data_IF_664296631450
#
_entry.id   IF_664296631450
#
_cell.length_a   1.000
_cell.length_b   1.000
_cell.length_c   1.000
_cell.angle_alpha   90.00
_cell.angle_beta   90.00
_cell.angle_gamma   90.00
#
_symmetry.space_group_name_H-M   'P 1'
#
loop_
_entity.id
_entity.type
_entity.pdbx_description
1 polymer ?
#
# COMPACT_ATOMS: atom_id res chain seq x y z
N UNK A 1 20.47 5.42 36.20
CA UNK A 1 20.77 5.37 34.25
C UNK A 1 21.47 6.55 33.78
N UNK A 2 22.27 6.69 32.27
CA UNK A 2 22.58 7.54 32.62
C UNK A 2 22.19 8.59 31.50
N UNK A 3 22.51 9.95 31.79
CA UNK A 3 21.48 10.68 30.75
C UNK A 3 22.37 11.12 29.59
N UNK A 4 21.51 10.67 28.25
CA UNK A 4 21.68 10.88 27.12
C UNK A 4 21.78 12.57 26.85
N UNK A 5 20.86 12.99 26.82
CA UNK A 5 20.35 14.17 26.73
C UNK A 5 20.82 15.12 28.26
N UNK A 6 21.28 16.40 28.22
CA UNK A 6 21.25 16.83 29.07
C UNK A 6 19.88 18.28 28.97
N UNK A 7 19.38 18.60 27.93
CA UNK A 7 18.36 19.89 27.42
C UNK A 7 17.74 19.18 26.53
N UNK A 8 16.69 18.04 26.96
CA UNK A 8 15.69 17.88 25.68
C UNK A 8 14.13 17.83 26.33
N UNK A 9 13.30 18.11 25.08
CA UNK A 9 11.77 18.26 25.61
C UNK A 9 11.12 17.03 24.81
N UNK A 10 10.17 16.57 25.64
CA UNK A 10 8.91 15.68 25.48
C UNK A 10 7.89 16.59 24.87
N UNK A 11 7.12 15.69 24.13
CA UNK A 11 5.91 17.27 24.13
C UNK A 11 4.64 16.25 23.59
N UNK A 12 3.67 16.32 24.48
CA UNK A 12 2.37 15.52 24.26
C UNK A 12 1.12 16.66 23.22
N UNK A 13 0.78 15.68 21.88
CA UNK A 13 0.54 16.44 20.71
C UNK A 13 -1.13 16.50 20.68
N UNK A 14 -2.07 17.32 20.99
CA UNK A 14 -3.61 17.08 21.13
C UNK A 14 -4.07 18.37 19.68
N UNK A 15 -5.20 17.63 19.03
CA UNK A 15 -6.29 18.68 18.67
C UNK A 15 -5.56 20.46 18.63
N UNK A 16 -5.80 20.96 19.49
CA UNK A 16 -5.81 22.14 20.31
C UNK A 16 -4.99 22.56 21.12
N UNK A 17 -3.93 21.70 21.52
CA UNK A 17 -3.42 21.97 23.04
C UNK A 17 -2.22 21.04 22.79
N UNK A 18 -0.93 21.97 22.60
CA UNK A 18 0.46 21.20 23.20
C UNK A 18 0.84 21.20 24.11
N UNK A 19 1.39 20.35 24.94
CA UNK A 19 1.69 20.06 26.03
C UNK A 19 3.33 19.61 26.30
N UNK A 20 4.21 20.84 26.23
CA UNK A 20 5.83 20.49 26.58
C UNK A 20 6.55 20.32 27.39
N UNK A 21 7.22 20.23 27.81
CA UNK A 21 8.19 19.73 29.35
C UNK A 21 9.24 19.91 28.71
N UNK A 22 10.20 20.35 28.91
CA UNK A 22 11.36 21.12 28.73
C UNK A 22 12.39 20.65 29.96
N UNK A 23 13.83 19.18 29.93
CA UNK A 23 14.20 19.47 30.65
C UNK A 23 15.56 20.05 30.41
N UNK A 24 16.34 20.25 31.82
CA UNK A 24 17.62 21.04 31.43
C UNK A 24 18.19 20.37 32.84
N UNK A 25 19.24 19.33 32.71
CA UNK A 25 19.51 18.30 34.06
C UNK A 25 18.46 17.92 34.65
N UNK A 26 18.51 17.99 35.90
CA UNK A 26 18.10 17.55 36.50
C UNK A 26 16.32 18.73 37.04
N UNK A 27 16.67 20.16 36.66
CA UNK A 27 15.34 21.01 36.01
C UNK A 27 14.27 20.37 35.49
N UNK A 28 12.89 20.94 35.36
CA UNK A 28 11.70 21.16 34.42
C UNK A 28 10.93 21.84 34.34
N UNK A 29 10.71 22.31 33.33
CA UNK A 29 9.68 23.45 33.12
C UNK A 29 8.57 23.13 32.12
N UNK A 30 7.45 22.91 32.19
CA UNK A 30 6.46 22.61 31.50
C UNK A 30 5.45 23.99 31.43
N UNK A 31 4.83 23.76 29.64
CA UNK A 31 4.10 24.96 29.36
C UNK A 31 3.46 24.27 28.29
N UNK A 32 2.46 25.18 27.99
CA UNK A 32 1.04 24.75 27.14
C UNK A 32 1.53 25.81 26.06
N UNK A 33 1.13 25.48 24.66
CA UNK A 33 0.61 26.12 23.65
C UNK A 33 -0.56 25.60 23.16
N UNK A 34 -1.05 26.77 22.05
CA UNK A 34 -2.39 26.43 21.29
C UNK A 34 -1.21 25.51 20.23
N UNK A 35 -2.16 25.00 19.06
CA UNK A 35 -1.75 24.26 17.78
C UNK A 35 -2.11 25.15 16.83
N UNK A 36 -1.99 26.56 17.17
CA UNK A 36 -1.69 27.53 15.90
C UNK A 36 -0.19 27.68 15.48
N UNK A 37 -0.18 27.96 14.32
CA UNK A 37 1.66 28.50 13.70
C UNK A 37 2.20 29.26 15.01
N UNK A 38 1.72 30.20 15.24
CA UNK A 38 2.22 31.51 15.88
C UNK A 38 2.54 30.44 17.27
N UNK A 39 1.45 29.80 17.70
CA UNK A 39 2.17 29.46 18.95
C UNK A 39 3.40 28.55 19.27
N UNK A 40 3.00 27.49 18.02
CA UNK A 40 4.31 26.65 17.28
C UNK A 40 5.20 26.81 17.05
N UNK A 41 5.64 28.41 16.85
CA UNK A 41 6.89 29.41 16.33
C UNK A 41 7.44 29.72 17.56
N UNK A 42 6.28 29.98 18.79
CA UNK A 42 6.89 30.80 20.07
C UNK A 42 7.65 29.03 21.12
N UNK A 43 6.61 28.38 20.55
CA UNK A 43 7.41 27.17 21.06
C UNK A 43 8.78 26.59 20.84
N UNK A 44 8.86 26.71 19.56
CA UNK A 44 10.46 26.58 18.54
C UNK A 44 11.29 27.53 19.29
N UNK A 45 11.10 29.06 18.90
CA UNK A 45 12.03 30.01 19.83
C UNK A 45 12.10 29.37 20.78
N UNK A 46 10.95 29.28 21.90
CA UNK A 46 11.61 29.09 23.53
C UNK A 46 12.62 27.78 23.67
N UNK A 47 12.22 26.56 23.17
CA UNK A 47 13.64 25.37 23.10
C UNK A 47 14.52 25.76 22.39
N UNK A 48 14.73 26.90 21.11
CA UNK A 48 15.94 26.99 20.74
C UNK A 48 16.80 27.84 21.72
N UNK A 49 16.25 28.94 22.11
CA UNK A 49 16.42 29.81 23.19
C UNK A 49 17.09 29.25 24.78
N UNK A 50 16.39 27.91 24.80
CA UNK A 50 17.20 26.92 26.04
C UNK A 50 17.89 26.32 25.66
N UNK A 51 18.54 25.98 24.15
CA UNK A 51 19.50 25.31 24.08
C UNK A 51 18.68 23.78 23.76
N UNK A 52 17.78 23.53 23.24
CA UNK A 52 17.16 22.59 23.73
C UNK A 52 17.97 20.98 22.40
N UNK A 53 18.92 20.02 23.07
CA UNK A 53 19.21 19.25 21.50
C UNK A 53 18.50 18.23 21.27
N UNK A 54 17.30 17.87 21.77
CA UNK A 54 16.44 16.82 21.11
C UNK A 54 14.53 16.85 21.21
N UNK A 55 13.98 16.63 20.71
CA UNK A 55 12.70 17.03 21.16
C UNK A 55 11.86 15.76 20.96
N UNK A 56 10.89 15.39 21.70
CA UNK A 56 10.61 13.98 21.31
C UNK A 56 8.92 14.05 21.41
N UNK A 57 7.93 13.99 20.17
CA UNK A 57 6.26 13.71 20.19
C UNK A 57 5.71 12.78 19.98
N UNK A 58 4.63 12.29 20.46
CA UNK A 58 3.89 11.19 20.03
C UNK A 58 3.43 11.20 18.89
N UNK A 59 3.32 10.33 18.11
CA UNK A 59 2.56 9.87 16.42
C UNK A 59 1.15 10.13 16.76
N UNK A 60 0.37 11.05 17.56
CA UNK A 60 -0.95 11.33 17.77
C UNK A 60 -2.09 11.34 16.52
N UNK A 61 -2.86 10.73 15.84
CA UNK A 61 -3.08 10.91 14.30
C UNK A 61 -2.35 11.76 13.36
N UNK A 62 -2.94 12.70 12.80
CA UNK A 62 -1.87 13.58 12.31
C UNK A 62 -1.71 14.87 12.78
N UNK A 63 -1.62 15.23 14.21
CA UNK A 63 -1.30 16.37 14.97
C UNK A 63 -0.08 16.72 14.77
N UNK A 64 0.85 15.72 14.84
CA UNK A 64 2.58 15.89 15.00
C UNK A 64 3.33 16.99 13.99
N UNK A 65 2.27 16.49 13.07
CA UNK A 65 2.97 16.96 11.75
C UNK A 65 3.38 18.23 11.28
N UNK A 66 2.25 19.39 11.90
CA UNK A 66 2.44 21.00 11.59
C UNK A 66 3.45 21.15 12.67
N UNK A 67 3.43 20.57 14.19
CA UNK A 67 4.88 21.18 14.94
C UNK A 67 6.17 20.66 14.29
N UNK A 68 6.25 18.87 14.09
CA UNK A 68 7.84 18.58 13.00
C UNK A 68 8.02 19.58 12.20
N UNK A 69 6.94 19.80 11.19
CA UNK A 69 7.68 20.36 10.01
C UNK A 69 7.97 22.02 10.77
N UNK A 70 7.69 22.46 11.59
CA UNK A 70 8.48 23.80 12.23
C UNK A 70 9.53 23.23 13.04
N UNK A 71 9.64 22.68 13.71
CA UNK A 71 10.76 22.31 14.48
C UNK A 71 11.99 22.28 13.54
N UNK A 72 11.68 21.07 12.43
CA UNK A 72 12.65 20.94 11.11
C UNK A 72 13.12 22.08 10.65
N UNK A 73 12.16 23.39 10.25
CA UNK A 73 12.19 24.26 9.46
C UNK A 73 13.39 25.36 10.06
N UNK A 74 13.33 25.01 11.97
CA UNK A 74 13.65 25.54 12.57
C UNK A 74 15.38 25.63 13.33
N UNK A 75 15.87 24.46 12.42
CA UNK A 75 17.14 23.53 12.64
C UNK A 75 16.93 22.92 14.33
N UNK A 76 15.58 22.33 14.75
CA UNK A 76 15.77 21.73 15.71
C UNK A 76 15.65 20.17 15.36
N UNK A 77 16.23 19.60 16.46
CA UNK A 77 16.49 17.92 16.31
C UNK A 77 15.01 17.35 16.80
N UNK A 78 14.21 16.85 16.06
CA UNK A 78 13.08 16.39 16.32
C UNK A 78 12.60 14.45 16.41
N UNK A 79 11.98 13.72 16.92
CA UNK A 79 11.80 12.76 16.69
C UNK A 79 10.78 11.96 17.07
N UNK A 80 9.57 11.71 16.43
CA UNK A 80 8.14 10.93 16.52
C UNK A 80 8.27 9.58 17.21
N UNK A 81 7.62 9.23 17.88
CA UNK A 81 7.31 7.89 18.46
C UNK A 81 6.34 7.38 18.68
N UNK A 82 6.23 5.88 18.86
CA UNK A 82 5.25 5.51 18.33
C UNK A 82 4.43 5.10 19.98
N UNK A 83 3.42 5.12 19.95
CA UNK A 83 2.47 5.31 21.70
C UNK A 83 2.75 3.56 22.02
N UNK A 84 2.89 2.81 20.94
CA UNK A 84 2.66 1.45 21.46
C UNK A 84 4.26 1.21 22.23
N UNK A 85 5.49 1.90 21.26
CA UNK A 85 6.47 1.78 22.44
C UNK A 85 6.40 2.06 23.95
N UNK A 86 5.78 3.84 24.19
CA UNK A 86 5.79 4.31 25.33
C UNK A 86 4.60 3.30 26.02
N UNK A 87 3.72 2.75 25.88
CA UNK A 87 3.08 1.87 26.39
C UNK A 87 3.36 0.75 27.02
N UNK A 88 4.45 0.33 26.41
CA UNK A 88 5.70 -0.76 26.85
C UNK A 88 6.20 -1.04 27.66
N UNK A 89 6.56 0.58 28.39
CA UNK A 89 7.55 0.72 28.66
C UNK A 89 6.24 1.30 30.78
N UNK A 90 6.52 0.66 31.70
CA UNK A 90 5.31 1.25 33.37
C UNK A 90 5.42 2.37 33.46
N UNK A 91 4.46 2.59 33.73
CA UNK A 91 4.49 3.98 34.78
C UNK A 91 3.07 4.89 34.63
N UNK A 92 2.53 5.74 35.19
CA UNK A 92 1.58 5.81 35.41
C UNK A 92 0.94 7.40 34.01
N UNK A 93 -0.56 7.52 33.37
CA UNK A 93 -0.96 8.39 32.89
C UNK A 93 -1.70 9.41 33.60
N UNK A 94 -1.78 10.79 33.13
CA UNK A 94 -2.27 12.09 33.32
C UNK A 94 -1.57 13.04 31.72
N UNK A 95 -2.14 13.95 31.00
CA UNK A 95 -1.92 14.64 30.03
C UNK A 95 -0.50 15.21 30.22
N UNK A 96 -0.38 15.91 31.41
CA UNK A 96 0.57 16.61 32.10
C UNK A 96 1.94 15.76 32.42
N UNK A 97 1.82 14.81 32.76
CA UNK A 97 2.54 13.32 33.14
C UNK A 97 2.90 13.01 31.31
N UNK A 98 1.84 12.81 30.72
CA UNK A 98 2.51 12.33 29.29
C UNK A 98 3.79 12.88 28.81
N UNK A 99 3.55 14.17 28.58
CA UNK A 99 5.00 15.32 28.21
C UNK A 99 6.44 14.83 29.19
N UNK A 100 5.94 15.22 30.27
CA UNK A 100 6.65 15.18 31.29
C UNK A 100 7.45 13.55 31.35
N UNK A 101 6.89 12.41 30.97
CA UNK A 101 7.33 11.12 30.70
C UNK A 101 7.92 10.52 29.55
N UNK A 102 7.50 11.53 28.27
CA UNK A 102 7.94 11.67 26.88
C UNK A 102 8.96 12.20 27.29
N UNK A 103 9.83 13.17 27.97
CA UNK A 103 10.76 14.07 28.29
C UNK A 103 11.83 13.43 29.49
N UNK A 104 11.28 12.33 30.13
CA UNK A 104 11.94 11.36 30.86
C UNK A 104 12.91 10.45 30.22
N UNK A 105 11.74 9.63 29.37
CA UNK A 105 11.93 8.33 28.81
C UNK A 105 13.54 9.01 27.44
N UNK A 106 13.28 10.25 27.18
CA UNK A 106 14.40 11.02 25.38
C UNK A 106 15.13 11.19 27.21
N UNK A 107 15.20 11.60 27.90
CA UNK A 107 16.51 12.09 28.50
C UNK A 107 17.47 10.69 28.87
N UNK A 108 17.24 9.52 29.04
CA UNK A 108 17.72 8.46 29.38
C UNK A 108 17.77 7.07 27.97
N UNK A 109 17.44 7.90 26.93
CA UNK A 109 17.21 7.16 25.88
C UNK A 109 16.67 6.07 25.61
N UNK A 110 15.71 6.30 25.95
CA UNK A 110 14.89 4.96 26.47
C UNK A 110 13.38 4.89 24.65
N UNK A 111 13.49 5.86 24.26
CA UNK A 111 12.67 6.15 23.14
C UNK A 111 13.58 5.64 21.90
N UNK A 112 12.68 5.21 20.75
CA UNK A 112 12.68 4.76 19.89
C UNK A 112 12.26 5.45 18.45
N UNK A 113 13.03 6.46 17.72
CA UNK A 113 12.36 7.04 16.99
C UNK A 113 11.31 6.10 15.51
N UNK A 114 10.53 6.50 15.46
CA UNK A 114 10.19 6.25 14.01
C UNK A 114 10.71 7.06 12.88
N UNK A 115 10.83 6.99 11.94
CA UNK A 115 11.42 6.82 10.59
C UNK A 115 10.54 8.29 10.30
N UNK A 116 10.97 9.16 9.58
CA UNK A 116 10.39 10.62 9.46
C UNK A 116 10.85 10.62 8.00
N UNK A 117 10.89 10.87 6.49
CA UNK A 117 11.24 10.69 5.81
C UNK A 117 11.46 12.52 5.42
N UNK A 118 12.32 12.99 4.67
CA UNK A 118 12.68 14.34 4.21
C UNK A 118 11.37 14.87 3.91
N UNK A 119 11.08 15.86 3.44
CA UNK A 119 10.12 16.81 3.24
C UNK A 119 9.01 16.27 2.00
N UNK A 120 10.73 16.02 0.83
CA UNK A 120 9.91 15.84 -0.44
C UNK A 120 9.33 14.52 -0.44
N UNK A 121 10.21 13.11 0.13
CA UNK A 121 9.40 12.34 0.17
C UNK A 121 7.89 12.41 0.96
N UNK A 122 7.82 12.90 2.04
CA UNK A 122 6.62 13.06 2.68
C UNK A 122 5.73 13.32 1.51
N UNK A 123 5.74 14.55 0.79
CA UNK A 123 4.79 15.54 0.25
C UNK A 123 4.62 14.32 -1.13
N UNK A 124 5.36 13.41 -1.75
CA UNK A 124 5.61 12.51 -2.53
C UNK A 124 4.47 11.42 -2.19
N UNK A 125 4.35 10.94 -0.62
CA UNK A 125 3.93 10.07 0.06
C UNK A 125 2.09 10.51 0.33
N UNK A 126 1.96 12.01 -0.23
CA UNK A 126 0.82 12.36 0.64
C UNK A 126 -0.08 12.58 -1.06
N UNK A 127 0.50 12.83 -2.13
CA UNK A 127 0.07 12.80 -3.75
C UNK A 127 -0.47 11.06 -4.04
N UNK A 128 0.57 10.79 -3.70
CA UNK A 128 0.19 8.97 -4.17
C UNK A 128 -1.06 8.71 -3.34
N UNK A 129 -0.82 8.97 -1.51
CA UNK A 129 -2.20 8.36 -0.77
C UNK A 129 -3.55 8.96 -1.45
N UNK A 130 -3.01 10.46 -2.02
CA UNK A 130 -4.26 10.95 -2.12
C UNK A 130 -5.20 10.55 -3.63
N UNK A 131 -4.02 10.09 -4.98
CA UNK A 131 -4.23 9.31 -6.24
C UNK A 131 -5.00 7.86 -6.10
N UNK A 132 -4.91 7.53 -4.79
CA UNK A 132 -5.11 5.83 -4.47
C UNK A 132 -6.44 6.03 -3.70
N UNK A 133 -6.91 6.96 -2.56
CA UNK A 133 -8.14 7.40 -2.80
C UNK A 133 -9.02 7.80 -3.64
N UNK A 134 -8.98 9.20 -4.77
CA UNK A 134 -9.42 9.10 -6.30
C UNK A 134 -9.86 7.61 -6.87
N UNK A 135 -8.83 6.99 -6.98
CA UNK A 135 -9.05 4.96 -7.74
C UNK A 135 -10.02 4.56 -6.66
N UNK A 136 -9.95 4.79 -5.35
CA UNK A 136 -11.05 4.32 -4.62
C UNK A 136 -12.38 4.84 -4.85
N UNK A 137 -12.31 6.58 -4.82
CA UNK A 137 -13.68 6.84 -4.98
C UNK A 137 -14.18 6.09 -6.38
N UNK A 138 -13.31 5.76 -7.17
CA UNK A 138 -13.67 6.23 -9.47
C UNK A 138 -14.31 4.39 -8.79
N UNK A 139 -13.62 3.98 -8.16
CA UNK A 139 -14.45 2.14 -8.21
C UNK A 139 -15.50 2.00 -7.39
N UNK A 140 -16.16 3.18 -6.24
CA UNK A 140 -17.26 3.57 -5.38
C UNK A 140 -18.51 3.61 -6.63
N UNK A 141 -18.03 4.64 -7.91
CA UNK A 141 -18.95 5.20 -8.68
C UNK A 141 -19.19 4.04 -9.67
N UNK A 142 -17.79 3.09 -10.29
CA UNK A 142 -18.45 2.20 -10.83
C UNK A 142 -19.21 1.15 -10.23
N UNK A 143 -19.27 0.76 -9.36
CA UNK A 143 -20.17 -0.41 -8.21
C UNK A 143 -21.34 0.50 -7.99
N UNK A 144 -21.49 2.05 -8.15
CA UNK A 144 -22.87 2.19 -8.23
C UNK A 144 -23.46 2.46 -9.25
N UNK A 145 -23.20 2.50 -10.84
CA UNK A 145 -23.14 2.90 -11.88
C UNK A 145 -23.75 0.82 -12.31
N UNK A 146 -23.07 0.24 -11.83
CA UNK A 146 -23.44 -1.30 -11.64
C UNK A 146 -24.63 -1.62 -11.11
N UNK A 147 -24.74 -1.28 -9.92
CA UNK A 147 -26.27 -1.85 -9.02
C UNK A 147 -27.17 -1.09 -9.82
N UNK A 148 -27.13 0.08 -10.19
CA UNK A 148 -28.54 0.58 -10.68
C UNK A 148 -28.74 0.38 -12.62
N UNK A 149 -27.94 -0.05 -12.58
CA UNK A 149 -27.66 -1.10 -14.37
C UNK A 149 -28.46 -2.60 -14.00
N UNK A 150 -28.34 -3.22 -12.90
CA UNK A 150 -28.75 -4.15 -12.11
C UNK A 150 -30.12 -4.35 -11.63
N UNK A 151 -29.89 -3.10 -11.73
CA UNK A 151 -31.86 -2.69 -10.98
C UNK A 151 -32.90 -2.49 -11.83
N UNK A 152 -32.36 -1.84 -12.87
CA UNK A 152 -33.04 -1.49 -14.38
C UNK A 152 -32.73 -2.78 -15.58
N UNK A 153 -32.24 -4.18 -14.72
CA UNK A 153 -32.37 -5.55 -15.73
C UNK A 153 -31.62 -5.32 -16.82
N UNK A 154 -30.55 -4.40 -16.79
CA UNK A 154 -29.46 -4.48 -17.54
C UNK A 154 -28.11 -5.09 -17.36
N UNK A 155 -27.49 -6.35 -18.03
CA UNK A 155 -26.69 -7.08 -17.36
C UNK A 155 -25.00 -6.68 -18.42
N UNK A 156 -24.92 -5.30 -18.64
CA UNK A 156 -23.87 -4.43 -19.26
C UNK A 156 -22.30 -5.55 -18.83
N UNK A 157 -22.16 -6.01 -17.67
CA UNK A 157 -21.45 -6.59 -16.82
C UNK A 157 -20.96 -8.09 -17.09
N UNK A 158 -21.93 -8.66 -17.57
CA UNK A 158 -21.65 -9.88 -18.48
C UNK A 158 -21.50 -9.57 -20.07
N UNK A 159 -21.97 -8.49 -20.56
CA UNK A 159 -21.59 -8.56 -21.77
C UNK A 159 -20.06 -7.86 -22.48
N UNK A 160 -19.64 -6.83 -21.34
CA UNK A 160 -18.69 -6.17 -21.62
C UNK A 160 -17.41 -6.76 -20.70
N UNK A 161 -16.01 -6.67 -20.50
CA UNK A 161 -15.06 -6.99 -20.08
C UNK A 161 -14.90 -5.79 -18.84
N UNK A 162 -15.01 -4.82 -18.75
CA UNK A 162 -14.80 -4.08 -18.84
C UNK A 162 -16.12 -2.44 -18.62
N UNK A 163 -17.10 -2.34 -17.74
CA UNK A 163 -17.96 -1.32 -17.52
C UNK A 163 -17.10 0.09 -17.67
N UNK A 164 -15.98 0.05 -17.49
CA UNK A 164 -15.39 1.77 -17.80
C UNK A 164 -14.34 1.78 -18.83
N UNK A 165 -14.71 0.79 -19.88
CA UNK A 165 -13.83 0.75 -20.98
C UNK A 165 -14.94 1.42 -21.99
N UNK A 166 -14.30 1.51 -23.51
CA UNK A 166 -14.94 2.50 -24.48
C UNK A 166 -15.90 2.22 -25.28
N UNK A 167 -16.26 0.45 -25.19
CA UNK A 167 -17.37 0.03 -25.73
C UNK A 167 -18.71 0.24 -24.37
N UNK A 168 -18.43 -0.09 -23.18
CA UNK A 168 -19.07 0.21 -22.54
C UNK A 168 -19.99 1.59 -22.68
N UNK A 169 -18.41 2.15 -22.28
CA UNK A 169 -19.03 3.76 -22.20
C UNK A 169 -20.24 4.22 -23.82
N UNK A 170 -19.49 3.80 -24.61
CA UNK A 170 -20.94 4.37 -25.51
C UNK A 170 -22.08 3.45 -25.46
N UNK A 171 -21.81 1.98 -24.95
CA UNK A 171 -23.32 1.58 -24.78
C UNK A 171 -23.86 2.61 -23.82
N UNK A 172 -23.33 2.94 -22.28
CA UNK A 172 -24.44 3.67 -21.37
C UNK A 172 -24.37 4.89 -22.07
N UNK A 173 -23.90 6.18 -23.33
CA UNK A 173 -24.22 6.81 -23.67
C UNK A 173 -25.39 7.33 -24.28
N UNK A 174 -25.29 5.93 -25.53
CA UNK A 174 -26.55 5.77 -26.22
C UNK A 174 -27.90 5.75 -25.13
N UNK A 175 -28.00 4.44 -24.33
CA UNK A 175 -28.44 4.28 -23.27
C UNK A 175 -29.28 5.85 -22.38
N UNK A 176 -28.62 6.77 -22.42
CA UNK A 176 -29.34 8.07 -21.86
C UNK A 176 -30.43 8.53 -22.97
N UNK A 177 -30.69 7.73 -24.07
CA UNK A 177 -31.04 8.73 -24.98
C UNK A 177 -32.70 8.22 -24.91
N UNK A 178 -32.81 6.99 -24.07
CA UNK A 178 -33.95 5.98 -23.96
C UNK A 178 -34.35 5.41 -25.02
N UNK A 179 -33.32 5.37 -26.31
CA UNK A 179 -34.03 4.80 -27.48
C UNK A 179 -33.58 2.92 -26.95
N UNK A 180 -34.47 1.92 -27.45
CA UNK A 180 -33.79 0.65 -27.05
C UNK A 180 -32.59 -0.07 -28.15
N UNK A 181 -31.82 -0.55 -27.94
CA UNK A 181 -30.66 -1.17 -28.81
C UNK A 181 -31.43 -2.57 -29.52
N UNK A 182 -31.78 -2.57 -30.69
CA UNK A 182 -32.35 -3.63 -31.40
C UNK A 182 -31.24 -3.76 -32.64
N UNK A 183 -31.47 -4.79 -33.25
CA UNK A 183 -30.48 -5.28 -34.18
C UNK A 183 -29.73 -4.39 -35.13
N UNK A 184 -31.03 -3.33 -35.65
CA UNK A 184 -30.04 -2.17 -36.55
C UNK A 184 -29.34 -1.49 -36.17
N UNK A 185 -29.69 -1.37 -34.67
CA UNK A 185 -28.91 -0.22 -33.95
C UNK A 185 -27.39 -0.90 -33.68
N UNK A 186 -27.39 -2.48 -33.32
CA UNK A 186 -26.38 -2.82 -32.93
C UNK A 186 -25.50 -3.16 -33.86
N UNK A 187 -25.96 -3.60 -35.12
CA UNK A 187 -25.41 -3.45 -36.59
C UNK A 187 -24.44 -2.09 -36.64
N UNK A 188 -25.39 -0.88 -36.14
CA UNK A 188 -24.44 0.49 -36.62
C UNK A 188 -23.42 0.32 -35.36
N UNK A 189 -23.53 0.29 -34.26
CA UNK A 189 -22.33 0.65 -33.16
C UNK A 189 -21.53 -0.85 -34.05
N UNK A 190 -21.45 -1.57 -34.32
CA UNK A 190 -20.66 -2.71 -34.48
C UNK A 190 -19.61 -2.36 -35.68
N UNK A 191 -20.49 -2.07 -36.63
CA UNK A 191 -19.46 -1.23 -37.90
C UNK A 191 -19.26 -0.15 -37.41
N UNK A 192 -19.45 0.82 -36.85
CA UNK A 192 -19.14 1.70 -36.29
C UNK A 192 -17.25 1.61 -35.23
N UNK A 193 -17.30 0.44 -34.89
CA UNK A 193 -16.28 -0.46 -34.19
C UNK A 193 -16.16 0.66 -32.38
N UNK A 194 -17.94 0.93 -32.11
CA UNK A 194 -18.63 1.44 -31.25
C UNK A 194 -18.36 0.05 -30.20
N UNK A 195 -18.81 -1.00 -30.48
CA UNK A 195 -18.66 -1.84 -30.37
C UNK A 195 -17.72 -2.94 -30.27
N UNK A 196 -17.10 -3.41 -29.15
CA UNK A 196 -15.60 -4.07 -29.73
C UNK A 196 -16.18 -5.50 -30.24
N UNK A 197 -15.35 -6.23 -31.41
CA UNK A 197 -15.77 -6.71 -32.36
C UNK A 197 -15.36 -8.52 -31.41
N UNK A 198 -14.33 -8.24 -30.27
CA UNK A 198 -14.12 -9.35 -29.68
C UNK A 198 -14.92 -9.89 -28.32
N UNK A 199 -16.17 -9.79 -28.31
CA UNK A 199 -16.73 -9.76 -27.58
C UNK A 199 -17.60 -11.38 -27.38
N UNK A 200 -17.61 -11.93 -26.38
CA UNK A 200 -17.67 -13.62 -26.32
C UNK A 200 -19.33 -13.84 -26.70
N UNK A 201 -20.56 -13.20 -26.00
CA UNK A 201 -21.87 -12.99 -26.49
C UNK A 201 -22.16 -13.26 -27.67
N UNK A 202 -23.13 -13.88 -28.62
CA UNK A 202 -23.54 -13.45 -29.15
C UNK A 202 -24.72 -12.61 -29.54
N UNK A 203 -25.04 -11.75 -30.79
CA UNK A 203 -25.79 -10.48 -31.04
C UNK A 203 -26.65 -10.79 -30.40
N UNK A 204 -27.38 -11.58 -30.27
CA UNK A 204 -28.88 -11.64 -29.50
C UNK A 204 -28.92 -11.86 -28.56
N UNK A 205 -27.70 -12.22 -27.02
CA UNK A 205 -27.52 -12.38 -26.38
C UNK A 205 -27.10 -11.19 -25.73
N UNK A 206 -26.73 -10.08 -26.42
CA UNK A 206 -26.44 -8.61 -26.32
C UNK A 206 -27.43 -8.05 -26.53
N UNK A 207 -28.22 -8.13 -27.20
CA UNK A 207 -29.64 -7.09 -27.51
C UNK A 207 -30.35 -7.48 -26.15
N UNK A 208 -30.52 -8.73 -25.54
CA UNK A 208 -31.28 -8.93 -24.64
C UNK A 208 -30.87 -8.88 -23.35
N UNK A 209 -29.37 -8.34 -22.94
CA UNK A 209 -28.69 -8.43 -21.78
C UNK A 209 -28.80 -6.68 -21.56
N UNK A 210 -29.15 -5.74 -22.89
CA UNK A 210 -29.03 -4.52 -22.70
C UNK A 210 -30.34 -3.95 -22.49
N UNK A 211 -31.48 -4.89 -23.40
CA UNK A 211 -32.83 -4.38 -23.22
C UNK A 211 -33.54 -4.88 -21.46
N UNK A 212 -32.53 -3.46 -20.48
CA UNK A 212 -33.77 -3.25 -19.61
C UNK A 212 -34.35 -2.01 -19.75
N UNK A 213 -35.53 -1.97 -18.48
CA UNK A 213 -36.10 -0.61 -18.52
C UNK A 213 -35.91 0.20 -17.49
N UNK A 214 -35.45 1.07 -18.20
CA UNK A 214 -34.67 2.11 -17.02
C UNK A 214 -35.56 3.40 -17.60
N UNK A 215 -35.95 4.06 -16.12
CA UNK A 215 -36.60 5.20 -15.56
C UNK A 215 -36.11 6.61 -16.16
N UNK A 216 -36.84 7.72 -16.43
CA UNK A 216 -36.15 8.54 -16.92
C UNK A 216 -35.15 9.73 -15.62
N UNK A 217 -36.11 8.86 -14.56
CA UNK A 217 -34.94 9.35 -13.28
C UNK A 217 -33.84 8.81 -13.05
N UNK A 218 -33.56 7.36 -13.77
CA UNK A 218 -32.67 6.60 -13.62
C UNK A 218 -31.28 7.23 -14.88
N UNK A 219 -31.96 7.39 -15.41
CA UNK A 219 -31.27 7.52 -16.83
C UNK A 219 -30.36 9.19 -16.56
N UNK A 220 -31.19 10.17 -15.72
CA UNK A 220 -30.73 11.25 -15.31
C UNK A 220 -29.44 11.22 -14.03
N UNK A 221 -30.18 10.15 -13.35
CA UNK A 221 -28.67 9.70 -11.89
C UNK A 221 -27.41 8.97 -13.04
N UNK A 222 -27.85 8.46 -14.03
CA UNK A 222 -26.58 7.50 -14.71
C UNK A 222 -25.72 8.59 -15.37
N UNK A 223 -26.46 9.90 -15.93
CA UNK A 223 -25.80 11.46 -16.52
C UNK A 223 -24.74 11.38 -15.31
N UNK A 224 -25.06 11.80 -14.31
CA UNK A 224 -24.24 12.48 -13.33
C UNK A 224 -23.55 11.32 -12.46
N UNK A 225 -23.73 10.06 -12.33
CA UNK A 225 -22.36 8.69 -12.31
C UNK A 225 -21.58 9.22 -13.45
N UNK A 226 -21.79 9.00 -14.95
CA UNK A 226 -20.37 8.91 -15.89
C UNK A 226 -19.95 10.18 -15.77
N UNK A 227 -20.55 11.98 -15.86
CA UNK A 227 -19.84 13.15 -15.58
C UNK A 227 -19.18 13.39 -14.66
N UNK A 228 -19.23 12.52 -13.24
CA UNK A 228 -18.92 12.54 -11.99
C UNK A 228 -17.38 11.28 -12.20
N UNK A 229 -17.44 10.06 -13.00
CA UNK A 229 -16.60 9.16 -13.18
C UNK A 229 -15.23 10.34 -14.19
N UNK A 230 -16.33 10.60 -15.09
CA UNK A 230 -15.54 11.41 -16.10
C UNK A 230 -14.17 12.50 -15.17
N UNK A 231 -14.65 13.60 -14.55
CA UNK A 231 -13.76 14.37 -13.27
C UNK A 231 -12.87 13.12 -12.29
N UNK A 232 -13.09 12.34 -12.19
CA UNK A 232 -13.02 11.31 -11.33
C UNK A 232 -11.48 11.12 -11.82
N UNK A 233 -11.40 10.56 -13.59
CA UNK A 233 -10.38 10.23 -14.38
C UNK A 233 -9.40 11.31 -14.79
N UNK A 234 -10.15 12.40 -14.59
CA UNK A 234 -9.33 13.53 -15.28
C UNK A 234 -8.11 13.94 -14.14
N UNK A 235 -8.49 13.80 -12.73
CA UNK A 235 -7.80 14.36 -11.12
C UNK A 235 -7.03 13.23 -11.29
N UNK A 236 -7.29 11.80 -11.70
CA UNK A 236 -6.33 10.74 -11.53
C UNK A 236 -5.60 10.79 -12.67
N UNK A 237 -5.93 11.20 -13.25
CA UNK A 237 -4.52 11.50 -14.51
C UNK A 237 -3.59 12.97 -14.28
N UNK A 238 -4.04 13.92 -13.70
CA UNK A 238 -3.59 15.04 -13.17
C UNK A 238 -2.39 14.97 -12.20
N UNK A 239 -2.75 13.55 -11.30
CA UNK A 239 -2.28 13.38 -10.51
C UNK A 239 -0.81 12.42 -10.76
N UNK A 240 -1.32 11.95 -11.95
CA UNK A 240 -0.23 10.64 -12.07
C UNK A 240 0.74 11.60 -12.81
N UNK A 241 0.61 12.52 -14.07
CA UNK A 241 1.39 13.38 -14.11
C UNK A 241 2.51 14.52 -13.26
N UNK A 242 1.36 14.92 -12.18
CA UNK A 242 2.14 15.33 -11.26
C UNK A 242 3.33 14.21 -10.23
N UNK A 243 2.96 13.33 -9.80
CA UNK A 243 3.68 12.25 -9.66
C UNK A 243 4.88 12.41 -10.21
N UNK A 244 4.77 12.16 -11.30
CA UNK A 244 6.23 11.87 -12.68
C UNK A 244 6.64 13.02 -12.23
N UNK A 245 5.94 14.39 -12.43
CA UNK A 245 6.85 15.67 -12.08
C UNK A 245 7.91 15.48 -11.21
N UNK A 246 7.10 15.15 -9.76
CA UNK A 246 7.70 15.41 -8.73
C UNK A 246 8.58 14.64 -8.01
N UNK A 247 8.35 13.04 -8.44
CA UNK A 247 9.42 12.17 -8.34
C UNK A 247 10.92 12.97 -8.97
N UNK A 248 12.38 13.04 -7.96
CA UNK A 248 13.72 13.18 -8.51
C UNK A 248 14.36 12.22 -9.37
N UNK A 249 15.22 12.33 -9.97
CA UNK A 249 16.01 11.59 -10.99
C UNK A 249 16.20 9.98 -10.73
N UNK A 250 16.47 10.25 -9.44
CA UNK A 250 16.88 9.00 -8.84
C UNK A 250 15.87 8.32 -8.50
N UNK A 251 14.75 8.85 -7.84
CA UNK A 251 13.20 7.97 -7.54
C UNK A 251 12.81 7.76 -9.02
N UNK A 252 13.21 8.63 -10.08
CA UNK A 252 12.50 7.77 -11.42
C UNK A 252 13.05 6.93 -12.07
N UNK A 253 14.80 6.62 -11.25
CA UNK A 253 15.57 5.44 -12.18
C UNK A 253 15.34 4.31 -10.96
N UNK A 254 14.95 4.74 -10.15
CA UNK A 254 14.73 2.96 -9.31
C UNK A 254 13.55 3.19 -9.12
N UNK A 255 12.50 3.41 -9.65
CA UNK A 255 10.84 3.08 -10.06
C UNK A 255 11.46 2.46 -11.46
N UNK A 256 11.79 2.70 -12.27
CA UNK A 256 11.72 1.86 -13.25
C UNK A 256 13.03 0.70 -13.20
N UNK A 257 13.79 0.50 -12.20
CA UNK A 257 14.53 -0.44 -11.95
C UNK A 257 13.85 -1.45 -11.43
N UNK A 258 13.07 -1.11 -10.13
CA UNK A 258 11.69 -2.62 -9.58
C UNK A 258 10.48 -2.78 -10.80
N UNK A 259 10.39 -2.21 -12.28
CA UNK A 259 9.55 -2.23 -13.01
C UNK A 259 9.95 -3.46 -13.93
N UNK A 260 11.31 -3.89 -13.56
CA UNK A 260 11.46 -5.21 -14.07
C UNK A 260 11.08 -6.35 -13.22
N UNK A 261 10.38 -6.35 -12.16
CA UNK A 261 9.93 -7.06 -11.18
C UNK A 261 8.71 -7.43 -11.75
N UNK A 262 8.43 -8.77 -12.46
CA UNK A 262 6.55 -9.21 -13.01
C UNK A 262 5.35 -8.89 -11.85
N UNK A 263 4.25 -8.15 -12.33
CA UNK A 263 3.45 -8.07 -11.77
C UNK A 263 3.99 -6.46 -10.93
N UNK A 264 4.79 -5.56 -11.10
CA UNK A 264 5.04 -4.13 -11.01
C UNK A 264 5.00 -3.05 -11.57
N UNK A 265 3.87 -2.98 -12.22
CA UNK A 265 3.49 -1.57 -12.74
C UNK A 265 3.95 -0.40 -12.73
N UNK A 266 4.00 0.77 -13.59
CA UNK A 266 4.53 2.39 -13.00
C UNK A 266 4.15 2.58 -11.75
N UNK A 267 2.91 2.84 -12.03
CA UNK A 267 1.69 3.48 -10.62
C UNK A 267 2.04 2.84 -9.74
N UNK A 268 2.51 1.39 -9.59
CA UNK A 268 2.98 0.06 -8.23
C UNK A 268 3.96 0.70 -7.73
N UNK A 269 4.93 1.09 -8.76
CA UNK A 269 6.56 1.34 -8.74
C UNK A 269 6.31 3.04 -7.57
N UNK A 270 6.07 3.76 -8.18
CA UNK A 270 6.22 4.71 -7.94
C UNK A 270 5.14 4.99 -6.12
N UNK A 271 4.53 4.19 -5.96
CA UNK A 271 4.31 4.14 -4.89
C UNK A 271 4.94 3.51 -3.98
N UNK A 272 5.19 2.34 -4.48
CA UNK A 272 6.80 1.75 -3.57
C UNK A 272 7.41 2.77 -3.22
N UNK A 273 8.02 3.53 -4.26
CA UNK A 273 9.47 4.40 -3.88
C UNK A 273 8.88 5.45 -3.17
N UNK A 274 7.99 5.98 -3.26
CA UNK A 274 7.28 7.28 -2.38
C UNK A 274 6.97 6.72 -0.75
N UNK A 275 6.75 5.18 -0.61
CA UNK A 275 7.09 5.20 0.92
C UNK A 275 8.15 4.30 1.03
N UNK A 276 9.17 3.72 0.32
CA UNK A 276 10.31 3.46 0.96
C UNK A 276 11.72 4.07 0.81
N UNK A 277 11.53 4.86 -0.26
CA UNK A 277 12.26 6.31 -0.88
C UNK A 277 13.37 5.23 -1.40
N UNK A 278 14.56 5.91 -2.16
CA UNK A 278 16.14 5.23 -2.75
C UNK A 278 17.36 4.42 -1.89
N UNK A 279 17.08 5.48 -0.84
CA UNK A 279 18.13 5.22 0.58
C UNK A 279 17.99 3.20 1.26
N UNK A 280 18.73 2.61 0.52
CA UNK A 280 18.87 1.59 1.83
C UNK A 280 19.23 1.35 3.29
N UNK A 281 20.30 2.06 2.85
CA UNK A 281 20.71 1.80 4.01
C UNK A 281 20.13 2.17 5.89
N UNK A 282 19.14 2.92 5.58
CA UNK A 282 18.11 2.70 7.02
C UNK A 282 17.95 1.69 7.32
N UNK A 283 17.80 0.40 6.45
CA UNK A 283 17.76 -0.73 6.38
C UNK A 283 18.95 -1.82 6.88
N UNK A 284 19.01 -2.26 7.92
CA UNK A 284 20.01 -3.20 8.41
C UNK A 284 20.18 -4.72 7.54
N UNK A 285 19.14 -4.88 6.79
CA UNK A 285 18.59 -6.49 6.20
C UNK A 285 17.57 -5.81 4.98
N UNK A 286 17.55 -6.85 4.35
CA UNK A 286 16.33 -7.01 3.54
C UNK A 286 15.05 -7.47 4.91
N UNK A 287 15.32 -8.62 6.02
CA UNK A 287 14.67 -8.81 6.56
C UNK A 287 14.19 -7.64 7.86
N UNK A 288 15.08 -6.85 8.17
CA UNK A 288 14.29 -5.73 8.67
C UNK A 288 13.14 -4.66 8.35
N UNK A 289 13.28 -4.62 6.24
CA UNK A 289 12.51 -3.93 5.46
C UNK A 289 11.59 -4.52 5.69
N UNK A 290 11.40 -5.91 5.66
CA UNK A 290 10.13 -6.85 5.38
C UNK A 290 9.42 -6.73 6.55
N UNK A 291 10.21 -6.97 7.48
CA UNK A 291 8.94 -6.91 8.93
C UNK A 291 8.69 -5.13 9.67
N UNK A 292 9.00 -4.38 8.94
CA UNK A 292 8.88 -3.32 8.83
C UNK A 292 7.61 -2.91 7.99
N UNK A 293 7.26 -3.00 6.93
CA UNK A 293 6.52 -3.19 5.75
C UNK A 293 5.48 -3.87 6.03
N UNK A 294 5.14 -4.73 7.88
CA UNK A 294 4.43 -6.01 7.73
C UNK A 294 3.87 -7.29 6.72
N UNK A 295 5.18 -7.53 6.23
CA UNK A 295 5.20 -8.56 5.54
C UNK A 295 5.71 -9.80 5.89
N UNK A 296 6.18 -9.73 7.37
CA UNK A 296 6.56 -11.06 7.94
C UNK A 296 5.52 -11.37 8.97
N UNK A 297 5.79 -12.82 10.02
CA UNK A 297 4.88 -13.29 11.04
C UNK A 297 5.60 -12.42 12.13
N UNK A 298 4.53 -12.62 13.29
CA UNK A 298 4.80 -11.33 14.13
C UNK A 298 5.57 -12.97 15.33
N UNK A 299 6.71 -12.27 16.23
CA UNK A 299 6.92 -13.48 16.70
C UNK A 299 6.11 -13.30 18.40
N UNK A 300 5.08 -14.31 18.15
CA UNK A 300 4.07 -14.89 19.50
C UNK A 300 4.71 -16.18 19.83
N UNK A 301 5.65 -15.81 20.46
CA UNK A 301 6.04 -17.27 20.97
C UNK A 301 6.24 -17.59 22.63
N UNK A 302 5.55 -17.93 23.09
CA UNK A 302 5.33 -18.32 24.92
C UNK A 302 5.98 -19.49 25.11
N UNK A 303 7.03 -19.83 26.25
CA UNK A 303 7.83 -21.15 26.30
C UNK A 303 7.52 -22.06 25.50
N UNK A 304 8.45 -21.64 23.79
CA UNK A 304 8.72 -22.75 22.92
C UNK A 304 7.42 -22.82 21.94
N UNK A 305 6.48 -22.18 22.27
CA UNK A 305 4.76 -22.94 21.73
C UNK A 305 4.70 -21.31 21.15
N UNK A 306 4.86 -21.30 19.70
CA UNK A 306 4.19 -20.52 18.78
C UNK A 306 2.86 -20.08 18.77
N UNK A 307 2.21 -19.37 19.66
CA UNK A 307 1.08 -19.05 19.33
C UNK A 307 0.21 -18.09 18.06
N UNK A 308 0.93 -17.62 17.23
CA UNK A 308 0.19 -16.91 16.33
C UNK A 308 1.22 -16.95 14.87
N UNK A 309 0.43 -17.09 13.72
CA UNK A 309 1.63 -16.82 12.59
C UNK A 309 1.04 -15.58 11.96
N UNK A 310 0.52 -14.60 12.52
CA UNK A 310 -0.31 -13.39 12.18
C UNK A 310 0.44 -12.42 12.03
N UNK A 311 1.03 -11.64 10.65
CA UNK A 311 2.02 -10.94 10.05
C UNK A 311 1.42 -10.03 11.34
N UNK A 312 2.70 -8.92 11.26
CA UNK A 312 2.68 -7.32 12.31
C UNK A 312 2.11 -6.76 11.27
N UNK A 313 1.36 -5.32 12.02
CA UNK A 313 1.02 -4.03 11.67
C UNK A 313 2.12 -3.52 10.42
N UNK A 314 2.27 -3.36 9.72
CA UNK A 314 3.31 -2.30 9.29
C UNK A 314 2.73 -1.28 8.09
N UNK A 315 3.33 -0.72 7.22
CA UNK A 315 2.92 0.37 6.17
C UNK A 315 1.56 -0.24 5.56
N UNK A 316 0.40 0.34 5.75
CA UNK A 316 -0.58 -0.18 5.31
C UNK A 316 -0.75 0.26 3.22
N UNK A 317 0.08 1.81 3.01
CA UNK A 317 -0.34 1.42 1.61
C UNK A 317 0.69 0.32 1.06
N UNK A 318 2.24 0.95 1.44
CA UNK A 318 3.04 -0.16 0.69
C UNK A 318 2.50 -1.64 0.80
N UNK A 319 2.22 -2.46 1.99
CA UNK A 319 1.32 -3.89 2.04
C UNK A 319 0.42 -4.14 0.94
N UNK A 320 -0.51 -3.14 0.93
CA UNK A 320 -1.95 -3.54 0.22
C UNK A 320 -0.98 -3.38 -1.25
N UNK A 321 -0.65 -2.46 -1.79
CA UNK A 321 0.25 -2.62 -3.21
C UNK A 321 1.09 -3.67 -3.51
N UNK A 322 2.00 -4.14 -3.04
CA UNK A 322 2.58 -5.30 -2.80
C UNK A 322 1.97 -6.66 -2.87
N UNK A 323 0.81 -6.46 -1.90
CA UNK A 323 -0.15 -7.54 -2.49
C UNK A 323 -1.10 -7.49 -4.19
N UNK A 324 -1.21 -6.38 -4.16
CA UNK A 324 -1.47 -6.33 -5.79
C UNK A 324 -1.26 -6.37 -6.62
N UNK A 325 0.33 -6.07 -6.28
CA UNK A 325 1.54 -6.77 -7.64
C UNK A 325 1.46 -8.06 -7.27
N UNK A 326 1.12 -8.92 -6.25
CA UNK A 326 1.56 -10.01 -6.31
C UNK A 326 0.39 -10.94 -6.63
N UNK A 327 -0.81 -10.45 -6.43
CA UNK A 327 -2.44 -10.84 -7.59
C UNK A 327 -1.88 -10.71 -9.32
N UNK A 328 -0.92 -9.63 -9.24
CA UNK A 328 -0.34 -9.81 -11.01
C UNK A 328 0.48 -10.86 -11.26
N UNK A 329 1.36 -10.67 -10.55
CA UNK A 329 2.85 -11.42 -10.99
C UNK A 329 2.19 -13.23 -10.92
N UNK A 330 1.53 -13.47 -10.22
CA UNK A 330 0.98 -14.61 -10.32
C UNK A 330 0.00 -15.43 -11.24
N UNK A 331 -0.39 -14.34 -12.12
CA UNK A 331 -1.32 -14.86 -13.56
C UNK A 331 0.02 -15.10 -14.18
N UNK A 332 1.11 -14.66 -14.11
CA UNK A 332 2.44 -15.24 -15.32
C UNK A 332 2.57 -16.60 -14.61
N UNK A 333 2.31 -17.42 -15.48
CA UNK A 333 2.59 -19.20 -15.25
C UNK A 333 3.64 -19.80 -15.46
N UNK A 334 4.55 -18.99 -16.20
CA UNK A 334 5.75 -19.27 -16.49
C UNK A 334 6.89 -18.74 -15.34
N UNK A 335 6.38 -18.09 -14.39
CA UNK A 335 7.05 -16.95 -13.18
C UNK A 335 7.27 -17.79 -11.77
N UNK A 336 8.53 -17.90 -11.35
CA UNK A 336 8.85 -17.77 -9.66
C UNK A 336 7.65 -17.37 -9.26
N UNK A 337 7.26 -16.37 -9.01
CA UNK A 337 6.35 -16.06 -8.08
C UNK A 337 5.05 -16.96 -8.56
N UNK A 338 4.28 -17.51 -9.18
CA UNK A 338 3.39 -18.18 -9.40
C UNK A 338 3.64 -19.60 -8.82
N UNK A 339 5.08 -20.12 -9.09
CA UNK A 339 5.63 -21.44 -8.67
C UNK A 339 4.85 -21.63 -7.27
N UNK A 340 5.67 -20.23 -6.67
CA UNK A 340 5.49 -19.86 -5.12
C UNK A 340 4.68 -20.28 -4.62
N UNK A 341 3.76 -19.20 -5.29
CA UNK A 341 2.41 -19.07 -4.75
C UNK A 341 1.43 -20.38 -4.83
N UNK A 342 1.26 -21.39 -5.95
CA UNK A 342 0.87 -22.50 -5.75
C UNK A 342 1.48 -23.36 -5.17
N UNK A 343 2.47 -23.86 -5.03
CA UNK A 343 3.44 -24.55 -3.86
C UNK A 343 2.70 -24.02 -2.41
N UNK A 344 2.51 -22.54 -1.94
CA UNK A 344 1.93 -22.22 -0.45
C UNK A 344 0.53 -22.25 -0.36
N UNK A 345 -0.14 -21.89 -1.76
CA UNK A 345 -1.43 -21.97 -0.96
C UNK A 345 -2.16 -23.35 -1.53
N UNK A 346 -1.60 -24.53 -1.54
CA UNK A 346 -2.04 -25.94 -1.76
C UNK A 346 -1.87 -26.40 -0.38
N UNK A 347 -1.46 -25.57 1.03
CA UNK A 347 -1.10 -25.93 2.12
C UNK A 347 -1.53 -24.72 3.39
N UNK A 348 -1.27 -23.96 2.53
CA UNK A 348 -1.73 -22.66 3.60
C UNK A 348 -2.69 -21.74 3.20
N UNK A 349 -3.49 -21.99 1.87
CA UNK A 349 -4.49 -21.08 1.52
C UNK A 349 -3.73 -19.96 0.64
N UNK A 350 -4.87 -19.25 -0.01
CA UNK A 350 -4.65 -18.43 -1.08
C UNK A 350 -4.27 -17.04 -0.48
N UNK A 351 -4.88 -16.55 0.85
CA UNK A 351 -4.15 -15.49 1.21
C UNK A 351 -2.73 -15.18 1.24
N UNK A 352 -2.78 -16.15 2.07
CA UNK A 352 -1.10 -16.74 3.02
C UNK A 352 -0.19 -16.38 1.82
N UNK A 353 -0.61 -17.17 0.38
CA UNK A 353 0.31 -17.13 -0.51
C UNK A 353 1.05 -15.91 -0.73
N UNK A 354 -0.35 -14.98 -1.08
CA UNK A 354 -0.38 -13.90 -1.59
C UNK A 354 0.78 -13.09 -0.83
N UNK A 355 0.46 -13.25 0.43
CA UNK A 355 1.74 -12.62 1.52
C UNK A 355 3.10 -13.07 1.19
N UNK A 356 2.92 -14.33 0.84
CA UNK A 356 4.35 -14.52 0.70
C UNK A 356 5.17 -14.25 -0.48
N UNK A 357 4.40 -13.94 -1.68
CA UNK A 357 4.62 -13.64 -3.05
C UNK A 357 5.38 -11.91 -2.61
N UNK A 358 4.17 -11.43 -1.48
CA UNK A 358 4.57 -9.67 -1.72
C UNK A 358 5.77 -10.12 -0.97
N UNK A 359 5.89 -10.40 0.45
CA UNK A 359 7.05 -10.79 0.55
C UNK A 359 8.53 -10.70 -0.22
N UNK A 360 8.63 -11.97 -0.71
CA UNK A 360 9.50 -12.19 -1.74
C UNK A 360 9.79 -10.83 -2.84
N UNK A 361 8.30 -9.83 -3.57
CA UNK A 361 8.76 -9.61 -4.10
C UNK A 361 9.61 -7.90 -3.42
N UNK A 362 9.57 -7.63 -2.00
CA UNK A 362 10.17 -6.92 -1.34
C UNK A 362 11.35 -6.57 -1.06
N UNK A 363 11.89 -8.40 -0.93
CA UNK A 363 13.37 -8.81 -0.80
C UNK A 363 13.74 -8.50 -2.14
N UNK A 364 13.40 -8.89 -3.39
CA UNK A 364 14.15 -8.51 -5.08
C UNK A 364 14.02 -6.99 -4.82
N UNK A 365 12.94 -6.24 -4.55
CA UNK A 365 12.85 -4.54 -4.36
C UNK A 365 14.35 -4.25 -4.04
N UNK A 366 14.37 -4.74 -2.76
CA UNK A 366 15.47 -3.94 -1.74
C UNK A 366 17.01 -4.56 -2.38
N UNK A 367 17.08 -5.36 -3.00
CA UNK A 367 18.40 -6.08 -3.57
C UNK A 367 19.01 -5.10 -4.58
N UNK A 368 17.68 -5.06 -5.51
CA UNK A 368 17.64 -4.09 -6.65
C UNK A 368 17.69 -2.43 -6.69
N UNK A 369 17.48 -1.84 -5.34
CA UNK A 369 17.40 -0.63 -4.61
C UNK A 369 19.27 -0.77 -4.03
N UNK A 370 19.32 -1.94 -3.64
CA UNK A 370 20.63 -1.53 -2.41
C UNK A 370 21.73 -2.32 -3.39
N UNK A 371 21.91 -3.06 -4.30
CA UNK A 371 23.37 -3.61 -4.97
C UNK A 371 23.07 -3.24 -5.80
N UNK A 372 21.91 -2.62 -6.71
CA UNK A 372 21.91 -2.20 -8.02
C UNK A 372 21.94 -3.43 -9.04
N UNK A 373 21.37 -4.64 -8.72
CA UNK A 373 21.31 -5.98 -9.43
C UNK A 373 19.75 -5.46 -10.05
N UNK A 374 19.93 -6.29 -11.69
CA UNK A 374 18.75 -6.08 -12.16
C UNK A 374 18.22 -7.94 -11.64
N UNK A 375 16.71 -7.47 -11.48
CA UNK A 375 15.79 -8.65 -11.33
C UNK A 375 15.83 -9.69 -12.32
N UNK A 376 16.00 -11.09 -11.81
CA UNK A 376 16.10 -12.19 -12.97
C UNK A 376 15.01 -13.45 -11.90
N UNK A 377 13.69 -13.50 -13.08
CA UNK A 377 13.19 -14.36 -13.04
C UNK A 377 13.66 -15.60 -13.23
N UNK A 378 13.50 -16.61 -11.86
CA UNK A 378 13.93 -18.18 -11.56
C UNK A 378 13.05 -19.02 -12.11
N UNK A 379 11.94 -18.53 -12.97
CA UNK A 379 10.82 -19.58 -13.45
C UNK A 379 10.31 -20.50 -13.05
N UNK A 380 9.02 -21.20 -13.28
CA UNK A 380 8.08 -22.03 -12.82
C UNK A 380 9.04 -23.01 -12.35
N UNK A 381 10.05 -23.56 -13.04
CA UNK A 381 10.60 -25.11 -12.56
C UNK A 381 11.75 -24.63 -11.29
N UNK A 382 11.78 -23.37 -10.39
CA UNK A 382 12.59 -23.63 -10.02
C UNK A 382 12.34 -24.54 -8.61
N UNK A 383 11.49 -24.56 -7.87
CA UNK A 383 11.47 -25.42 -6.69
C UNK A 383 10.96 -26.77 -7.36
N UNK A 384 10.68 -27.40 -8.81
CA UNK A 384 11.16 -28.58 -8.99
C UNK A 384 12.61 -29.16 -9.06
N UNK A 385 13.34 -28.04 -9.92
CA UNK A 385 14.84 -28.37 -9.50
C UNK A 385 15.80 -28.40 -8.03
N UNK A 386 14.99 -27.90 -7.16
CA UNK A 386 15.65 -27.45 -5.66
C UNK A 386 15.24 -28.64 -4.83
N UNK A 387 15.09 -29.80 -4.87
CA UNK A 387 14.45 -30.98 -4.92
C UNK A 387 14.35 -32.08 -4.98
N UNK A 388 15.00 -32.16 -6.83
CA UNK A 388 14.02 -33.36 -7.55
C UNK A 388 14.68 -34.44 -6.97
N UNK A 389 15.78 -34.78 -6.48
CA UNK A 389 15.75 -36.27 -6.10
C UNK A 389 15.01 -36.85 -4.59
N UNK A 390 15.15 -36.05 -3.96
CA UNK A 390 13.58 -35.80 -2.75
C UNK A 390 12.60 -36.18 -3.40
N UNK A 391 12.18 -35.44 -4.34
CA UNK A 391 10.59 -35.94 -5.22
C UNK A 391 10.90 -37.02 -5.82
N UNK A 392 11.95 -37.64 -6.80
CA UNK A 392 11.81 -38.71 -6.94
C UNK A 392 12.24 -39.92 -6.34
N UNK A 393 12.21 -39.65 -5.34
CA UNK A 393 12.42 -40.93 -4.04
C UNK A 393 11.18 -41.08 -3.17
N UNK A 394 10.74 -39.80 -2.84
CA UNK A 394 9.44 -39.95 -2.82
C UNK A 394 8.07 -40.44 -3.34
N UNK A 395 8.39 -40.72 -4.60
CA UNK A 395 7.32 -40.53 -5.35
C UNK A 395 7.55 -42.23 -6.17
N UNK A 396 8.55 -42.69 -6.05
CA UNK A 396 9.12 -43.73 -6.52
C UNK A 396 8.57 -45.11 -5.14
N UNK A 397 8.30 -44.52 -3.67
CA UNK A 397 8.28 -44.78 -2.65
C UNK A 397 6.37 -45.45 -2.84
N UNK A 398 5.74 -43.86 -3.16
CA UNK A 398 4.66 -44.09 -3.33
C UNK A 398 4.33 -45.25 -4.57
N UNK A 399 4.97 -45.19 -5.90
CA UNK A 399 4.61 -45.91 -6.78
C UNK A 399 4.84 -47.75 -6.52
N UNK A 400 5.88 -47.70 -5.32
CA UNK A 400 6.00 -49.03 -4.89
C UNK A 400 4.72 -49.57 -3.77
N UNK A 401 4.32 -48.74 -3.32
CA UNK A 401 3.40 -48.94 -2.54
C UNK A 401 2.09 -49.28 -3.25
N UNK A 402 1.87 -48.95 -4.08
CA UNK A 402 0.68 -49.00 -5.13
C UNK A 402 1.22 -50.14 -6.10
N UNK A 403 2.20 -50.93 -5.64
CA UNK A 403 2.65 -52.42 -6.60
C UNK A 403 3.50 -52.03 -7.90
N UNK A 404 3.45 -50.65 -8.07
CA UNK A 404 4.47 -50.68 -9.38
C UNK A 404 6.29 -50.76 -9.40
N UNK A 405 6.52 -51.47 -10.12
CA UNK A 405 8.34 -51.71 -10.39
C UNK A 405 8.40 -51.16 -11.31
N UNK A 406 9.62 -50.18 -11.05
CA UNK A 406 10.31 -49.90 -12.40
C UNK A 406 10.81 -50.79 -13.54
N UNK A 407 10.13 -51.13 -14.65
CA UNK A 407 10.92 -51.70 -15.40
C UNK A 407 12.46 -52.10 -15.45
N UNK A 408 13.07 -52.98 -15.43
CA UNK A 408 14.60 -53.50 -15.58
C UNK A 408 15.19 -52.25 -16.67
N UNK A 409 16.05 -51.57 -16.65
CA UNK A 409 16.59 -50.71 -17.58
C UNK A 409 17.56 -52.34 -17.81
N UNK A 410 17.32 -52.12 -19.23
CA UNK A 410 18.11 -53.04 -20.25
C UNK A 410 19.68 -52.22 -20.28
N UNK A 411 20.74 -52.96 -19.96
CA UNK A 411 22.17 -52.68 -19.89
C UNK A 411 22.28 -52.34 -21.43
#
# INVERSE_FOLDING_TARGET
>A
MDKIYDKCCGIDVHKKLIVACFRKGNKQEVREFGATTRELLVLADWLKDGGCEMVAMESTASYWKPLYNILESSDLNAMVVNARHMKAVPGRKTDVKDAEWIADLLQHGLLQASYIPDKDQRELRELVRYRKSLVGERTRELNRLQKMLEGANIKLSGTVADINGKSARSILEYMLTGEPIDSVKYDEMYEQKVIAHNLKASKDQIIDDLNGVMSPLQRRMMRELLDHLDELNVHIKNLDDEIDNFMKPEEKKASAAIQSITGIGNTSAQAIIAVIGTDMERFPDDAHMASWAGLCPGDNESAKKRKSGRTRKGNALLRTTLITCAHSAVKNKKSYFYAQFMRISAHRGKKRAYVAVAHSMLIAIYHILKDGVVFKDLGAEYYNQFNKERKINAYLKKLKALGWEAPAVAA
#
